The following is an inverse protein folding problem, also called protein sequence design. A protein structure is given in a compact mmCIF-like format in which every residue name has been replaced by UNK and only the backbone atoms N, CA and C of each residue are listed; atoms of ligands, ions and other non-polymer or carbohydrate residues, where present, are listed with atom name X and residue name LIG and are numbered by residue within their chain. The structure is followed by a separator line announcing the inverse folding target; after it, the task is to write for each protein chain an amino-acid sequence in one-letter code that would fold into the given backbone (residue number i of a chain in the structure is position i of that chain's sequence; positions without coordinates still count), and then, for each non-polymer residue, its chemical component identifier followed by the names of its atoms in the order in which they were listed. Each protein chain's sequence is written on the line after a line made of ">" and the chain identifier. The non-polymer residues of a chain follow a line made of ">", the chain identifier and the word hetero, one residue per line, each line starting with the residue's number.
data_IF_007368491418
#
_entry.id   IF_007368491418
#
_cell.length_a   1.000
_cell.length_b   1.000
_cell.length_c   1.000
_cell.angle_alpha   90.00
_cell.angle_beta   90.00
_cell.angle_gamma   90.00
#
_symmetry.space_group_name_H-M   'P 1'
#
loop_
_entity.id
_entity.type
_entity.pdbx_description
1 polymer ?
#
# COMPACT_ATOMS: atom_id res chain seq x y z
N UNK A 1 18.03 17.15 8.91
CA UNK A 1 18.98 16.86 9.27
C UNK A 1 19.47 15.49 8.70
N UNK A 2 20.93 16.01 7.49
CA UNK A 2 21.84 14.69 7.40
C UNK A 2 22.49 13.87 8.33
N UNK A 3 21.67 12.49 8.26
CA UNK A 3 22.64 11.93 9.55
C UNK A 3 23.62 11.80 8.54
N UNK A 4 24.86 12.07 9.50
CA UNK A 4 26.22 12.16 8.98
C UNK A 4 26.61 10.42 8.87
N UNK A 5 27.09 10.04 7.56
CA UNK A 5 27.67 9.06 7.24
C UNK A 5 28.86 8.88 8.17
N UNK A 6 28.77 7.84 9.19
CA UNK A 6 30.02 7.48 9.53
C UNK A 6 30.29 6.28 8.93
N UNK A 7 30.79 6.57 7.21
CA UNK A 7 31.46 5.93 6.78
C UNK A 7 33.58 5.46 6.79
N UNK A 8 33.08 4.58 7.85
CA UNK A 8 34.60 3.98 8.36
C UNK A 8 33.64 3.09 9.95
N UNK A 9 34.32 1.77 10.15
CA UNK A 9 33.82 1.35 11.33
C UNK A 9 33.99 2.05 12.32
N UNK A 10 32.74 2.77 12.72
CA UNK A 10 32.92 3.43 13.98
C UNK A 10 34.06 2.61 15.40
N UNK A 11 35.11 3.12 15.98
CA UNK A 11 35.73 1.96 16.71
C UNK A 11 34.52 1.25 17.69
N UNK A 12 33.95 0.03 17.55
CA UNK A 12 34.31 -1.05 18.86
C UNK A 12 34.72 -0.19 19.85
N UNK A 13 34.45 0.42 20.50
CA UNK A 13 35.19 0.47 21.61
C UNK A 13 35.91 -0.92 22.59
N UNK A 14 37.02 -0.66 21.80
CA UNK A 14 37.94 -2.22 21.97
C UNK A 14 37.89 -2.46 23.94
N UNK A 15 37.55 -1.70 24.42
CA UNK A 15 37.49 -1.86 26.00
C UNK A 15 36.48 -2.40 26.18
N UNK A 16 36.09 -3.50 26.25
CA UNK A 16 34.75 -3.69 27.66
C UNK A 16 34.17 -2.53 28.08
N UNK A 17 33.47 -1.65 27.76
CA UNK A 17 33.03 -0.76 28.74
C UNK A 17 33.11 -1.38 30.13
N UNK A 18 34.15 -0.89 31.31
CA UNK A 18 34.02 -0.96 32.35
C UNK A 18 33.02 -1.20 33.63
N UNK A 19 32.76 -2.73 34.07
CA UNK A 19 32.11 -3.11 34.92
C UNK A 19 31.28 -1.98 35.86
N UNK A 20 30.61 -1.31 35.24
CA UNK A 20 30.34 0.19 36.39
C UNK A 20 28.81 -0.64 36.97
N UNK A 21 29.07 -1.53 38.26
CA UNK A 21 28.28 -0.98 39.80
C UNK A 21 27.25 0.35 39.90
N UNK A 22 26.15 -0.36 39.40
CA UNK A 22 25.48 0.67 39.37
C UNK A 22 25.33 2.25 40.47
N UNK A 23 26.21 3.15 39.46
CA UNK A 23 25.96 3.82 39.83
C UNK A 23 26.38 5.65 38.54
N UNK A 24 25.55 5.65 37.96
CA UNK A 24 25.78 7.06 37.17
C UNK A 24 26.24 7.78 36.09
N UNK A 25 25.40 6.72 34.89
CA UNK A 25 25.79 7.48 33.41
C UNK A 25 24.78 8.57 33.18
N UNK A 26 25.43 9.78 32.81
CA UNK A 26 24.77 10.71 32.72
C UNK A 26 23.74 10.70 31.50
N UNK A 27 22.53 11.20 31.47
CA UNK A 27 21.20 10.51 30.94
C UNK A 27 21.21 11.13 29.13
N UNK A 28 22.62 11.82 28.41
CA UNK A 28 22.54 12.47 27.45
C UNK A 28 23.51 11.73 26.00
N UNK A 29 23.54 10.62 26.61
CA UNK A 29 24.77 10.33 24.98
C UNK A 29 24.74 8.39 25.03
N UNK A 30 23.81 7.88 25.26
CA UNK A 30 23.03 6.96 24.26
C UNK A 30 23.26 6.51 22.38
N UNK A 31 24.68 6.18 22.28
CA UNK A 31 24.32 6.40 20.95
C UNK A 31 23.23 4.98 20.27
N UNK A 32 22.62 5.38 20.36
CA UNK A 32 21.18 4.27 19.17
C UNK A 32 21.14 4.31 18.02
N UNK A 33 22.17 2.50 17.70
CA UNK A 33 22.43 1.88 17.10
C UNK A 33 21.60 1.41 16.03
N UNK A 34 20.96 1.69 14.51
CA UNK A 34 20.31 1.57 13.63
C UNK A 34 20.58 1.09 12.78
N UNK A 35 19.80 -0.45 11.59
CA UNK A 35 20.19 -0.38 10.71
C UNK A 35 19.26 0.18 9.74
N UNK A 36 19.37 0.13 8.11
CA UNK A 36 18.57 0.71 7.29
C UNK A 36 17.46 -0.76 7.06
N UNK A 37 16.24 -0.37 6.95
CA UNK A 37 15.42 -1.55 6.73
C UNK A 37 15.54 -1.90 5.23
N UNK A 38 16.48 -1.01 4.15
CA UNK A 38 15.90 -1.02 2.67
C UNK A 38 17.49 -1.51 2.56
N UNK A 39 18.67 -1.08 3.36
CA UNK A 39 19.89 -1.18 2.32
C UNK A 39 20.97 -1.87 3.57
N UNK A 40 20.02 -2.33 4.49
CA UNK A 40 20.59 -3.03 5.89
C UNK A 40 21.86 -2.14 6.36
N UNK A 41 22.31 -0.86 5.66
CA UNK A 41 23.59 -0.08 6.69
C UNK A 41 23.25 0.29 8.06
N UNK A 42 24.33 -0.07 8.58
CA UNK A 42 24.49 0.32 10.30
C UNK A 42 24.73 1.80 10.42
N UNK A 43 24.30 2.34 11.11
CA UNK A 43 24.78 3.52 11.47
C UNK A 43 23.87 4.03 13.17
N UNK A 44 24.39 4.87 14.22
CA UNK A 44 23.94 5.73 15.08
C UNK A 44 22.75 6.73 14.64
N UNK A 45 21.68 6.33 14.97
CA UNK A 45 20.52 7.38 15.04
C UNK A 45 20.58 8.55 16.33
N UNK A 46 20.84 9.62 15.71
CA UNK A 46 20.43 10.79 16.78
C UNK A 46 18.93 11.03 17.53
N UNK A 47 18.71 12.06 18.14
CA UNK A 47 17.64 11.95 19.11
C UNK A 47 16.63 12.95 18.14
N UNK A 48 15.62 12.32 17.51
CA UNK A 48 14.91 12.87 16.27
C UNK A 48 13.65 14.06 16.78
N UNK A 49 14.00 15.41 16.96
CA UNK A 49 12.98 16.03 17.42
C UNK A 49 11.52 16.05 16.82
N UNK A 50 10.29 16.75 16.74
CA UNK A 50 8.99 16.31 16.35
C UNK A 50 8.93 17.18 14.97
N UNK A 51 9.79 17.89 14.62
CA UNK A 51 9.67 18.33 13.25
C UNK A 51 10.86 17.67 12.25
N UNK A 52 11.36 17.17 12.28
CA UNK A 52 12.89 16.12 12.09
C UNK A 52 12.59 14.91 11.33
N UNK A 53 12.94 14.62 10.02
CA UNK A 53 13.13 13.10 9.83
C UNK A 53 15.06 12.86 9.48
N UNK A 54 14.79 11.68 10.00
CA UNK A 54 16.01 11.16 9.96
C UNK A 54 16.15 9.94 8.91
N UNK A 55 17.10 10.20 7.68
CA UNK A 55 17.27 9.44 6.38
C UNK A 55 18.55 8.93 6.27
N UNK A 56 18.36 7.20 5.94
CA UNK A 56 19.77 6.64 5.81
C UNK A 56 21.10 7.20 4.80
N UNK A 57 21.93 7.20 5.08
CA UNK A 57 23.34 7.92 4.17
C UNK A 57 23.96 7.06 3.60
N UNK A 58 23.29 5.76 3.01
CA UNK A 58 23.78 4.88 1.95
C UNK A 58 22.81 5.02 0.71
N UNK A 59 21.45 4.78 1.16
CA UNK A 59 20.68 4.89 0.30
C UNK A 59 19.60 6.08 0.15
N UNK A 60 19.41 6.93 1.18
CA UNK A 60 18.79 8.22 1.53
C UNK A 60 16.83 7.86 2.17
N UNK A 61 16.89 6.40 2.45
CA UNK A 61 15.46 5.99 2.84
C UNK A 61 14.85 6.76 4.08
N UNK A 62 13.77 7.40 4.45
CA UNK A 62 12.91 7.78 5.65
C UNK A 62 13.64 6.77 6.54
N UNK A 63 13.94 6.40 7.58
CA UNK A 63 14.56 5.53 8.30
C UNK A 63 13.38 5.83 9.66
N UNK A 64 13.28 7.64 10.35
CA UNK A 64 12.52 7.71 11.68
C UNK A 64 12.15 9.42 11.13
N UNK A 65 10.93 9.25 11.39
CA UNK A 65 10.69 10.74 11.74
C UNK A 65 9.39 10.99 12.88
N UNK A 66 10.04 12.21 13.24
CA UNK A 66 9.50 12.87 14.92
C UNK A 66 8.17 13.20 14.13
N UNK A 67 7.70 13.63 13.30
CA UNK A 67 6.07 13.91 13.01
C UNK A 67 5.26 12.80 13.63
N UNK A 68 4.40 13.04 14.72
CA UNK A 68 3.85 12.29 15.21
C UNK A 68 2.50 12.67 15.62
N UNK A 69 1.60 12.52 16.04
CA UNK A 69 0.15 13.18 16.47
C UNK A 69 -0.17 12.07 17.86
N UNK A 70 -0.28 12.71 19.13
CA UNK A 70 -0.57 12.32 20.16
C UNK A 70 -1.86 10.65 19.88
N UNK A 71 -1.86 10.15 20.87
CA UNK A 71 -3.11 8.91 20.01
C UNK A 71 -4.41 9.55 20.55
N UNK A 72 -4.73 10.09 21.56
CA UNK A 72 -6.03 10.92 21.55
C UNK A 72 -6.42 11.70 20.55
N UNK A 73 -5.12 12.50 19.20
CA UNK A 73 -6.29 12.80 18.34
C UNK A 73 -6.11 11.96 17.26
N UNK A 74 -5.17 11.12 17.08
CA UNK A 74 -5.52 9.99 16.19
C UNK A 74 -7.06 9.02 16.59
N UNK A 75 -7.26 8.99 17.54
CA UNK A 75 -8.46 7.99 18.30
C UNK A 75 -9.53 9.27 17.98
N UNK A 76 -9.27 10.65 17.90
CA UNK A 76 -10.94 11.26 17.52
C UNK A 76 -11.18 11.33 16.37
N UNK A 77 -9.86 11.89 15.32
CA UNK A 77 -9.92 11.52 13.86
C UNK A 77 -10.88 10.46 13.33
N UNK A 78 -10.27 8.57 14.13
CA UNK A 78 -11.07 7.56 14.10
C UNK A 78 -12.53 7.23 14.54
N UNK A 79 -13.17 8.19 15.36
CA UNK A 79 -14.32 8.29 16.05
C UNK A 79 -14.73 9.45 14.66
N UNK A 80 -14.32 10.61 14.24
CA UNK A 80 -15.11 11.12 13.14
C UNK A 80 -15.33 10.16 11.97
N UNK A 81 -14.04 9.82 11.35
CA UNK A 81 -14.11 8.72 10.11
C UNK A 81 -15.51 7.82 11.16
N UNK A 82 -15.58 7.14 11.59
CA UNK A 82 -16.43 6.16 12.18
C UNK A 82 -18.26 6.81 11.97
N UNK A 83 -18.27 8.05 12.52
CA UNK A 83 -19.32 8.63 12.16
C UNK A 83 -20.25 8.91 10.92
N UNK A 84 -18.73 9.28 9.90
CA UNK A 84 -18.58 9.83 8.58
C UNK A 84 -18.97 8.27 7.78
N UNK A 85 -18.55 7.48 7.87
CA UNK A 85 -18.81 5.71 6.98
C UNK A 85 -19.99 5.49 6.75
N UNK A 86 -20.90 5.54 7.72
CA UNK A 86 -22.41 5.31 6.83
C UNK A 86 -23.14 6.39 6.20
N UNK A 87 -23.06 7.65 6.67
CA UNK A 87 -23.17 8.27 5.15
C UNK A 87 -22.58 8.23 4.26
N UNK A 88 -21.03 8.23 4.20
CA UNK A 88 -20.14 8.31 3.13
C UNK A 88 -20.15 6.83 2.21
N UNK A 89 -21.04 5.90 2.48
CA UNK A 89 -20.93 4.82 1.86
C UNK A 89 -22.96 4.05 1.81
N UNK A 90 -23.27 5.08 2.12
CA UNK A 90 -25.14 4.77 2.01
C UNK A 90 -25.52 5.67 0.91
N UNK A 91 -25.34 6.79 1.70
CA UNK A 91 -25.69 8.07 0.43
C UNK A 91 -24.99 7.81 -1.27
N UNK A 92 -25.98 8.75 -1.62
CA UNK A 92 -25.57 8.51 -3.23
C UNK A 92 -24.85 9.50 -3.45
N UNK A 93 -23.49 8.66 -4.44
CA UNK A 93 -21.85 9.72 -4.63
C UNK A 93 -21.87 10.33 -6.19
N UNK A 94 -22.79 9.13 -6.82
CA UNK A 94 -23.21 9.76 -7.87
C UNK A 94 -24.90 9.53 -8.64
N UNK A 95 -25.31 10.38 -8.88
CA UNK A 95 -26.72 10.47 -9.30
C UNK A 95 -26.94 10.78 -10.64
N UNK A 96 -27.54 9.70 -11.67
CA UNK A 96 -27.16 9.84 -12.92
C UNK A 96 -28.73 9.91 -13.52
N UNK A 97 -29.39 11.12 -14.56
CA UNK A 97 -30.48 10.85 -15.09
C UNK A 97 -30.40 10.43 -16.99
N UNK A 98 -31.27 9.63 -16.94
CA UNK A 98 -31.58 8.35 -17.86
C UNK A 98 -32.69 8.20 -18.30
N UNK A 99 -33.21 9.43 -19.56
CA UNK A 99 -34.65 9.19 -20.08
C UNK A 99 -35.99 10.11 -18.47
N UNK A 100 -35.58 10.72 -18.04
CA UNK A 100 -36.21 11.64 -16.77
C UNK A 100 -36.14 10.81 -15.57
N UNK A 101 -35.66 9.57 -15.36
CA UNK A 101 -35.22 9.50 -14.29
C UNK A 101 -34.43 9.35 -13.85
N UNK A 102 -34.18 9.56 -12.44
CA UNK A 102 -32.57 9.76 -11.64
C UNK A 102 -32.56 8.47 -11.19
N UNK A 103 -31.16 7.93 -11.33
CA UNK A 103 -30.54 6.84 -10.46
C UNK A 103 -29.51 7.11 -9.84
N UNK A 104 -29.21 6.83 -8.75
CA UNK A 104 -28.87 6.69 -7.41
C UNK A 104 -27.68 5.63 -7.33
N UNK A 105 -26.05 6.08 -7.17
CA UNK A 105 -25.71 5.34 -6.55
C UNK A 105 -24.51 5.42 -5.94
N UNK A 106 -24.61 4.31 -4.52
CA UNK A 106 -23.94 4.79 -3.58
C UNK A 106 -23.27 3.40 -3.87
N UNK A 107 -21.98 3.66 -2.97
CA UNK A 107 -20.63 2.21 -2.81
C UNK A 107 -21.02 1.09 -2.49
N UNK A 108 -22.24 1.00 -1.24
CA UNK A 108 -22.57 -0.24 -1.04
C UNK A 108 -23.19 -0.80 -2.03
N UNK A 109 -24.43 -0.30 -3.02
CA UNK A 109 -25.32 -0.01 -3.98
C UNK A 109 -24.01 -0.92 -4.86
N UNK A 110 -23.16 -0.31 -5.46
CA UNK A 110 -22.42 -0.99 -6.04
C UNK A 110 -21.75 -1.73 -6.35
N UNK A 111 -21.31 -2.58 -4.46
CA UNK A 111 -20.15 -3.65 -4.23
C UNK A 111 -21.77 -4.60 -4.41
N UNK A 112 -22.73 -4.43 -3.80
CA UNK A 112 -23.59 -5.36 -4.11
C UNK A 112 -24.40 -5.84 -5.25
N UNK A 113 -24.43 -5.08 -5.84
CA UNK A 113 -24.86 -4.89 -7.48
C UNK A 113 -23.35 -6.01 -8.13
N UNK A 114 -22.34 -5.84 -7.66
CA UNK A 114 -21.34 -6.86 -8.83
C UNK A 114 -21.60 -8.41 -8.31
N UNK A 115 -21.83 -8.72 -6.43
CA UNK A 115 -22.03 -9.55 -6.41
C UNK A 115 -23.44 -10.58 -6.97
N UNK A 116 -24.44 -9.74 -7.27
CA UNK A 116 -25.53 -10.36 -7.68
C UNK A 116 -25.51 -10.62 -9.06
N UNK A 117 -24.45 -9.99 -9.60
CA UNK A 117 -24.04 -10.28 -11.14
C UNK A 117 -23.06 -11.33 -11.23
N UNK A 118 -22.82 -12.24 -11.01
CA UNK A 118 -22.01 -13.52 -10.54
C UNK A 118 -20.62 -13.36 -10.56
N UNK A 119 -19.90 -11.68 -10.03
CA UNK A 119 -18.55 -11.96 -9.64
C UNK A 119 -18.27 -10.67 -8.20
N UNK A 120 -18.63 -11.93 -7.43
CA UNK A 120 -18.42 -11.76 -6.09
C UNK A 120 -17.05 -11.78 -5.52
N UNK A 121 -15.69 -12.49 -6.00
CA UNK A 121 -14.52 -12.44 -5.57
C UNK A 121 -13.86 -10.96 -5.94
N UNK A 122 -14.25 -10.16 -7.61
CA UNK A 122 -14.06 -9.05 -7.83
C UNK A 122 -14.72 -7.67 -6.72
N UNK A 123 -16.11 -8.01 -6.33
CA UNK A 123 -16.58 -7.11 -5.29
C UNK A 123 -16.00 -7.00 -4.16
N UNK A 124 -15.58 -8.72 -3.47
CA UNK A 124 -14.67 -8.59 -2.30
C UNK A 124 -13.86 -7.91 -1.78
N UNK A 125 -12.63 -8.36 -3.01
CA UNK A 125 -11.32 -7.12 -3.46
C UNK A 125 -11.83 -5.59 -2.94
N UNK A 126 -12.66 -4.87 -4.24
CA UNK A 126 -13.47 -3.54 -3.87
C UNK A 126 -13.72 -3.31 -2.57
N UNK A 127 -14.55 -4.17 -2.24
CA UNK A 127 -15.04 -4.40 -1.16
C UNK A 127 -14.01 -3.98 0.56
N UNK A 128 -13.08 -4.66 0.04
CA UNK A 128 -12.13 -5.13 1.15
C UNK A 128 -11.28 -3.48 1.11
N UNK A 129 -10.85 -2.88 0.08
CA UNK A 129 -9.94 -1.94 -0.18
C UNK A 129 -10.78 -0.78 0.39
N UNK A 130 -12.29 -0.45 0.20
CA UNK A 130 -12.97 0.77 0.04
C UNK A 130 -13.52 0.66 1.56
N UNK A 131 -14.16 -0.87 1.92
CA UNK A 131 -14.91 -0.82 3.64
C UNK A 131 -13.96 -1.37 4.53
N UNK A 132 -13.29 -2.31 4.05
CA UNK A 132 -12.79 -2.90 5.15
C UNK A 132 -11.56 -2.77 5.73
N UNK A 133 -10.28 -1.82 4.66
CA UNK A 133 -9.33 -1.71 5.57
C UNK A 133 -9.35 -0.26 5.86
N UNK A 134 -10.89 0.67 5.66
CA UNK A 134 -10.77 1.96 6.41
C UNK A 134 -11.67 1.44 7.73
N UNK A 135 -12.29 0.50 8.12
CA UNK A 135 -13.11 0.23 8.74
C UNK A 135 -11.78 -0.55 10.02
N UNK A 136 -11.22 -1.47 9.40
CA UNK A 136 -10.09 -2.13 10.12
C UNK A 136 -9.38 -1.03 10.76
N UNK A 137 -8.80 0.07 10.39
CA UNK A 137 -7.89 1.07 10.73
C UNK A 137 -8.39 1.96 11.80
N UNK A 138 -10.00 2.55 11.72
CA UNK A 138 -10.19 2.75 12.54
C UNK A 138 -10.27 2.19 14.05
N UNK A 139 -11.09 1.26 13.85
CA UNK A 139 -11.26 -0.26 14.93
C UNK A 139 -9.83 0.16 15.56
N UNK A 140 -8.56 -0.48 14.73
CA UNK A 140 -7.21 -0.36 15.45
C UNK A 140 -6.58 1.07 16.22
N UNK A 141 -6.86 1.87 15.71
CA UNK A 141 -6.48 3.08 16.56
C UNK A 141 -7.50 3.33 17.60
N UNK A 142 -8.90 3.27 17.19
CA UNK A 142 -10.04 2.88 19.16
C UNK A 142 -9.07 1.82 19.88
N UNK A 143 -8.76 0.75 18.92
CA UNK A 143 -8.12 -0.10 20.45
C UNK A 143 -6.64 -0.03 21.00
N UNK A 144 -6.26 0.99 19.98
CA UNK A 144 -4.78 1.37 20.63
C UNK A 144 -4.96 2.64 21.95
N UNK A 145 -6.24 3.11 21.86
CA UNK A 145 -6.13 4.37 22.97
C UNK A 145 -7.40 3.60 23.74
N UNK A 146 -7.93 2.45 23.98
CA UNK A 146 -8.58 2.06 24.63
C UNK A 146 -7.60 0.85 25.26
N UNK A 147 -7.03 0.18 24.89
CA UNK A 147 -6.22 -1.44 25.27
C UNK A 147 -5.23 -1.05 26.33
N UNK A 148 -4.37 0.26 26.85
CA UNK A 148 -3.19 0.34 27.79
C UNK A 148 -4.06 0.90 28.56
N UNK A 149 -5.22 1.00 28.58
CA UNK A 149 -6.80 1.07 30.02
C UNK A 149 -7.04 -0.28 30.77
N UNK A 150 -6.91 -1.07 29.55
CA UNK A 150 -7.35 -2.33 29.97
C UNK A 150 -6.09 -3.06 30.47
N UNK A 151 -4.86 -3.17 30.06
CA UNK A 151 -3.59 -4.06 30.01
C UNK A 151 -3.44 -5.39 28.77
N UNK A 152 -4.52 -4.85 27.89
CA UNK A 152 -4.48 -5.76 26.44
C UNK A 152 -3.03 -6.02 26.14
N UNK A 153 -3.25 -7.16 24.99
CA UNK A 153 -1.89 -6.91 24.54
C UNK A 153 -2.23 -6.41 23.07
N UNK A 154 -0.99 -5.27 22.76
CA UNK A 154 -1.20 -4.35 21.77
C UNK A 154 -0.31 -4.91 20.20
N UNK A 155 0.64 -5.29 20.67
CA UNK A 155 1.72 -6.21 19.25
C UNK A 155 0.84 -6.68 18.29
N UNK A 156 -0.06 -7.20 17.73
CA UNK A 156 -0.85 -7.71 16.88
C UNK A 156 -1.42 -6.89 16.07
N UNK A 157 -1.68 -5.72 16.55
CA UNK A 157 -2.51 -4.38 15.88
C UNK A 157 -1.72 -3.36 15.69
N UNK A 158 -0.17 -3.15 16.35
CA UNK A 158 0.43 -2.50 15.80
C UNK A 158 1.55 -3.24 14.53
N UNK A 159 1.42 -4.59 14.30
CA UNK A 159 1.97 -5.24 12.96
C UNK A 159 0.72 -4.75 11.85
N UNK A 160 -0.68 -5.27 12.56
CA UNK A 160 -1.44 -5.13 10.67
C UNK A 160 -1.52 -3.81 10.61
N UNK A 161 -1.31 -2.86 11.56
CA UNK A 161 -1.75 -0.93 11.56
C UNK A 161 -0.11 -0.71 10.01
N UNK A 162 1.14 -1.41 10.42
CA UNK A 162 1.83 -1.11 8.91
C UNK A 162 1.52 -1.59 7.76
N UNK A 163 0.74 -2.74 7.54
CA UNK A 163 0.47 -3.05 6.42
C UNK A 163 -1.01 -2.15 5.75
N UNK A 164 -1.87 -2.16 6.77
CA UNK A 164 -3.34 -1.49 6.33
C UNK A 164 -2.86 -0.21 6.14
N UNK A 165 -1.79 0.61 6.07
CA UNK A 165 -1.77 2.01 5.89
C UNK A 165 -1.32 1.50 4.21
N UNK A 166 -1.01 0.94 4.00
CA UNK A 166 -1.40 0.43 1.61
C UNK A 166 -2.01 0.12 1.44
N UNK A 167 -3.15 -0.64 1.96
CA UNK A 167 -4.33 -0.94 1.55
C UNK A 167 -5.45 -0.30 1.55
N UNK A 168 -5.30 1.09 2.09
CA UNK A 168 -6.21 2.12 2.27
C UNK A 168 -6.57 2.91 0.98
N UNK A 169 -7.84 2.67 0.31
CA UNK A 169 -7.52 3.33 -1.01
C UNK A 169 -8.87 4.07 -1.16
N UNK A 170 -9.27 4.94 -0.63
CA UNK A 170 -10.34 6.17 -0.47
C UNK A 170 -10.12 7.00 -1.88
N UNK A 171 -8.44 7.75 -1.94
CA UNK A 171 -8.07 8.56 -2.67
C UNK A 171 -8.32 8.02 -4.38
N UNK A 172 -7.90 6.75 -4.20
CA UNK A 172 -7.85 6.14 -5.68
C UNK A 172 -9.02 5.85 -6.17
N UNK A 173 -10.34 5.71 -5.44
CA UNK A 173 -11.57 5.50 -5.28
C UNK A 173 -12.17 6.41 -5.91
N UNK A 174 -12.18 7.61 -5.61
CA UNK A 174 -12.39 8.94 -5.88
C UNK A 174 -12.08 9.15 -7.39
N UNK A 175 -10.85 9.51 -7.59
CA UNK A 175 -10.41 9.23 -9.17
C UNK A 175 -10.92 7.98 -10.08
N UNK A 176 -10.71 6.93 -9.58
CA UNK A 176 -11.78 6.10 -10.07
C UNK A 176 -13.21 6.40 -10.66
N UNK A 177 -13.57 6.91 -10.02
CA UNK A 177 -15.36 7.43 -9.09
C UNK A 177 -15.26 8.52 -10.56
N UNK A 178 -14.69 9.78 -10.74
CA UNK A 178 -14.41 10.58 -11.72
C UNK A 178 -13.98 9.96 -12.89
N UNK A 179 -13.40 8.97 -13.53
CA UNK A 179 -12.97 8.34 -14.47
C UNK A 179 -14.20 7.79 -15.20
N UNK A 180 -15.17 6.62 -14.15
CA UNK A 180 -16.22 5.98 -14.51
C UNK A 180 -17.52 7.47 -14.68
N UNK A 181 -17.40 8.23 -14.07
CA UNK A 181 -18.60 9.95 -14.12
C UNK A 181 -18.22 9.88 -15.59
N UNK A 182 -16.79 10.30 -16.35
CA UNK A 182 -16.83 10.78 -17.41
C UNK A 182 -17.49 9.98 -18.55
N UNK A 183 -16.82 8.40 -18.19
CA UNK A 183 -17.07 7.19 -19.02
C UNK A 183 -18.75 7.16 -19.80
N UNK A 184 -19.78 7.33 -18.29
CA UNK A 184 -20.86 7.36 -18.65
C UNK A 184 -21.34 8.61 -18.89
N UNK A 185 -20.88 9.50 -19.29
CA UNK A 185 -21.71 11.03 -19.62
C UNK A 185 -21.51 10.83 -20.74
N UNK A 186 -21.02 10.12 -21.88
CA UNK A 186 -21.55 9.98 -23.33
C UNK A 186 -22.57 9.08 -23.14
N UNK A 187 -23.41 8.48 -22.39
CA UNK A 187 -24.85 7.72 -22.11
C UNK A 187 -26.14 8.32 -21.64
N UNK A 188 -25.44 9.44 -20.38
CA UNK A 188 -26.27 9.84 -19.62
C UNK A 188 -25.77 11.53 -18.88
N UNK A 189 -26.69 11.78 -18.41
CA UNK A 189 -26.38 12.93 -17.59
C UNK A 189 -26.13 13.22 -16.17
N UNK A 190 -24.90 12.82 -15.68
CA UNK A 190 -24.16 12.52 -14.62
C UNK A 190 -24.13 14.03 -13.57
N UNK A 191 -24.74 13.77 -12.38
CA UNK A 191 -24.93 15.33 -11.48
C UNK A 191 -23.84 13.93 -9.80
N UNK A 192 -23.19 14.95 -9.58
CA UNK A 192 -22.33 14.39 -8.28
C UNK A 192 -23.80 14.56 -7.10
N UNK A 193 -23.87 13.51 -6.18
CA UNK A 193 -24.56 13.08 -5.13
C UNK A 193 -24.60 13.96 -3.80
N UNK A 194 -25.76 13.87 -3.18
CA UNK A 194 -25.07 14.93 -1.39
C UNK A 194 -23.79 13.94 -0.84
N UNK A 195 -23.58 12.59 -0.46
CA UNK A 195 -22.69 11.48 -0.32
C UNK A 195 -21.29 12.00 -0.79
N UNK A 196 -21.46 12.40 -1.71
CA UNK A 196 -19.47 13.20 -1.96
C UNK A 196 -18.83 13.93 -0.93
N UNK A 197 -20.04 14.94 -0.57
CA UNK A 197 -19.37 15.47 0.41
C UNK A 197 -19.06 14.90 1.71
N UNK A 198 -19.62 13.78 2.17
CA UNK A 198 -19.63 12.75 3.00
C UNK A 198 -17.96 12.01 2.79
N UNK A 199 -18.14 11.37 1.25
CA UNK A 199 -17.05 10.65 1.07
C UNK A 199 -15.61 11.86 1.04
N UNK A 200 -16.01 12.81 0.64
CA UNK A 200 -14.52 13.84 0.37
C UNK A 200 -14.08 14.01 1.98
N UNK A 201 -14.83 14.79 2.67
CA UNK A 201 -14.49 14.42 4.30
C UNK A 201 -13.89 13.64 4.47
N UNK A 202 -14.95 12.39 4.39
CA UNK A 202 -13.58 11.12 5.29
C UNK A 202 -12.37 10.72 4.75
N UNK A 203 -12.19 11.20 3.04
CA UNK A 203 -10.86 10.75 2.25
C UNK A 203 -10.15 11.76 2.66
N UNK A 204 -10.43 12.73 2.98
CA UNK A 204 -9.42 13.72 4.00
C UNK A 204 -8.70 13.52 5.00
N UNK A 205 -9.96 13.52 6.07
CA UNK A 205 -9.49 13.16 7.31
C UNK A 205 -8.47 11.58 7.02
N UNK A 206 -8.94 10.43 6.53
CA UNK A 206 -8.73 9.31 6.19
C UNK A 206 -6.94 9.30 5.37
N UNK A 207 -6.90 10.66 5.03
CA UNK A 207 -5.68 10.60 4.45
C UNK A 207 -4.46 11.77 5.37
N UNK A 208 -4.86 12.67 5.58
CA UNK A 208 -4.25 13.23 6.99
C UNK A 208 -4.12 12.35 8.49
N UNK A 209 -5.04 11.14 8.80
CA UNK A 209 -4.64 10.31 9.55
C UNK A 209 -3.35 9.72 9.15
N UNK A 210 -3.31 8.96 7.96
CA UNK A 210 -2.46 8.22 7.12
C UNK A 210 -0.83 8.81 7.31
N UNK A 211 -1.20 10.61 7.35
CA UNK A 211 0.18 11.39 7.00
C UNK A 211 1.43 11.01 8.40
N UNK A 212 0.18 11.18 9.64
CA UNK A 212 1.01 11.96 10.80
C UNK A 212 0.37 10.51 11.63
N UNK A 213 0.11 9.08 11.16
CA UNK A 213 0.64 7.96 11.58
C UNK A 213 1.80 7.31 11.55
N UNK A 214 2.21 7.33 12.75
CA UNK A 214 4.05 6.98 12.47
C UNK A 214 3.96 5.55 13.84
N UNK A 215 3.89 4.83 12.68
CA UNK A 215 3.96 3.23 13.47
C UNK A 215 5.28 2.98 14.00
N UNK A 216 6.25 3.77 13.75
CA UNK A 216 7.60 3.45 14.43
C UNK A 216 7.68 4.21 15.57
N UNK A 217 7.04 4.98 15.97
CA UNK A 217 6.68 5.85 17.15
C UNK A 217 5.86 5.20 18.52
N UNK A 218 4.35 4.77 17.81
CA UNK A 218 3.70 4.08 18.48
C UNK A 218 4.37 2.86 19.35
N UNK A 219 5.43 1.98 18.04
CA UNK A 219 5.69 0.72 19.07
C UNK A 219 7.16 1.37 19.82
N UNK A 220 7.70 2.31 19.84
CA UNK A 220 8.89 3.11 20.70
C UNK A 220 8.15 3.42 22.30
N UNK A 221 6.73 4.10 21.64
CA UNK A 221 5.82 4.20 23.12
C UNK A 221 5.32 3.27 23.65
N UNK A 222 4.81 2.07 23.35
CA UNK A 222 3.93 0.85 23.96
C UNK A 222 4.85 -0.10 24.53
N UNK A 223 6.06 -0.11 23.54
CA UNK A 223 7.29 -1.30 24.03
C UNK A 223 8.36 -0.59 23.27
N UNK A 224 8.85 0.14 24.11
CA UNK A 224 9.96 1.00 24.87
C UNK A 224 11.21 -0.76 25.10
N UNK A 225 12.28 -0.49 24.22
CA UNK A 225 13.27 -1.85 25.06
C UNK A 225 14.60 -1.04 24.31
N UNK A 226 15.12 -1.17 25.67
CA UNK A 226 17.02 -0.89 25.10
C UNK A 226 17.77 -1.70 24.05
N UNK A 227 18.77 -1.15 23.44
CA UNK A 227 19.61 -1.97 22.57
C UNK A 227 20.55 -2.38 23.25
N UNK A 228 20.80 -3.74 23.73
CA UNK A 228 21.90 -4.33 24.04
C UNK A 228 23.19 -3.74 23.44
N UNK A 229 24.22 -3.29 23.96
CA UNK A 229 25.58 -3.10 23.33
C UNK A 229 26.11 -4.89 23.05
N UNK A 230 26.31 -4.79 21.86
CA UNK A 230 26.78 -5.98 21.06
C UNK A 230 27.37 -5.69 19.89
N UNK A 231 28.12 -6.99 19.58
CA UNK A 231 29.28 -6.47 18.10
C UNK A 231 28.38 -6.35 17.49
N UNK A 232 28.73 -5.93 15.93
CA UNK A 232 27.46 -5.23 14.72
C UNK A 232 27.19 -5.80 14.29
N UNK A 233 27.79 -7.23 14.38
CA UNK A 233 27.35 -8.25 13.01
C UNK A 233 26.50 -9.36 14.12
N UNK A 234 25.99 -9.21 14.88
CA UNK A 234 24.63 -10.09 15.23
C UNK A 234 23.59 -8.88 15.58
N UNK A 235 23.75 -7.46 15.04
CA UNK A 235 22.26 -6.70 15.03
C UNK A 235 21.96 -7.12 13.72
N UNK A 236 20.76 -7.28 13.73
CA UNK A 236 19.66 -7.28 12.83
C UNK A 236 18.45 -6.67 12.88
N UNK A 237 18.09 -6.06 11.25
CA UNK A 237 16.91 -5.41 11.96
C UNK A 237 15.27 -6.38 11.25
N UNK A 238 13.99 -6.02 12.65
CA UNK A 238 13.02 -6.70 12.40
C UNK A 238 12.20 -5.73 10.77
N UNK A 239 11.76 -6.35 10.22
CA UNK A 239 11.48 -5.75 9.13
C UNK A 239 9.74 -5.23 9.30
N UNK A 240 9.54 -6.14 10.68
CA UNK A 240 7.51 -5.54 11.25
C UNK A 240 7.64 -4.84 11.69
N UNK A 241 8.67 -4.90 12.80
CA UNK A 241 8.79 -3.34 13.71
C UNK A 241 9.33 -2.39 13.57
N UNK A 242 10.58 -2.32 12.51
CA UNK A 242 11.94 -1.64 12.69
C UNK A 242 13.23 -1.68 13.70
N UNK A 243 12.80 -2.71 14.37
CA UNK A 243 13.60 -2.58 15.56
C UNK A 243 14.53 -3.25 15.66
N UNK A 244 16.27 -2.50 15.53
CA UNK A 244 17.30 -3.34 15.50
C UNK A 244 17.80 -3.95 16.46
N UNK A 245 17.86 -5.25 16.29
CA UNK A 245 18.27 -6.36 18.23
C UNK A 245 19.30 -7.08 17.55
N UNK A 246 20.10 -7.89 18.25
CA UNK A 246 20.20 -9.10 18.38
C UNK A 246 19.01 -10.21 18.37
N UNK A 247 19.17 -11.50 17.61
CA UNK A 247 17.98 -12.26 17.98
C UNK A 247 17.58 -13.15 19.51
N UNK A 248 16.85 -12.71 19.99
CA UNK A 248 16.68 -13.17 21.30
C UNK A 248 16.83 -15.13 21.60
N UNK A 249 16.91 -15.74 22.16
CA UNK A 249 17.94 -16.93 22.41
C UNK A 249 16.53 -18.01 21.74
N UNK A 250 15.46 -17.76 21.28
CA UNK A 250 14.45 -18.39 20.46
C UNK A 250 14.80 -17.97 18.84
N UNK A 251 15.69 -16.91 18.34
CA UNK A 251 15.76 -16.53 17.19
C UNK A 251 14.65 -15.45 17.05
N UNK A 252 13.42 -14.69 17.61
CA UNK A 252 13.09 -13.88 17.44
C UNK A 252 13.26 -12.67 17.73
N UNK A 253 12.34 -11.46 17.40
CA UNK A 253 12.73 -10.03 17.83
C UNK A 253 11.89 -9.73 19.19
N UNK A 254 12.78 -9.17 20.32
CA UNK A 254 12.44 -9.41 21.42
C UNK A 254 11.48 -7.99 21.77
N UNK A 255 11.05 -7.51 20.83
CA UNK A 255 10.60 -6.28 20.70
C UNK A 255 8.73 -7.17 20.05
N UNK A 256 8.31 -7.81 19.16
CA UNK A 256 7.57 -7.59 18.28
C UNK A 256 7.23 -9.74 18.30
N UNK A 257 7.87 -10.32 18.46
CA UNK A 257 8.46 -11.96 18.77
C UNK A 257 8.44 -12.65 17.44
N UNK A 258 8.12 -11.60 15.69
CA UNK A 258 8.70 -11.80 14.50
C UNK A 258 9.90 -12.72 14.43
N UNK A 259 9.77 -13.86 14.00
CA UNK A 259 11.58 -14.34 13.59
C UNK A 259 12.50 -13.73 13.41
N UNK A 260 13.52 -13.28 13.62
CA UNK A 260 14.23 -12.07 13.20
C UNK A 260 15.48 -12.92 12.45
N UNK A 261 14.99 -12.87 11.17
CA UNK A 261 16.07 -13.44 10.08
C UNK A 261 16.88 -12.09 9.07
N UNK A 262 18.38 -12.54 8.91
CA UNK A 262 19.02 -11.58 7.99
C UNK A 262 18.54 -11.46 6.82
N UNK A 263 18.10 -12.34 6.25
CA UNK A 263 17.03 -12.07 4.75
C UNK A 263 15.56 -12.92 5.03
N UNK A 264 14.88 -12.18 3.89
CA UNK A 264 13.66 -13.01 3.40
C UNK A 264 14.07 -14.59 3.07
N UNK A 265 13.52 -15.58 3.56
CA UNK A 265 13.54 -16.55 3.12
C UNK A 265 12.97 -16.90 1.51
N UNK A 266 13.41 -17.03 0.81
CA UNK A 266 12.69 -17.71 -1.09
C UNK A 266 11.92 -15.93 -1.17
N UNK A 267 12.55 -14.80 -0.84
CA UNK A 267 11.88 -13.68 -1.00
C UNK A 267 11.88 -13.67 -2.80
N UNK A 268 12.91 -14.20 -3.71
CA UNK A 268 13.29 -14.05 -5.58
C UNK A 268 12.20 -15.16 -5.92
N UNK A 269 12.28 -16.07 -4.98
CA UNK A 269 11.63 -17.34 -5.68
C UNK A 269 10.12 -16.48 -5.33
N UNK A 270 9.44 -16.19 -4.32
CA UNK A 270 8.06 -15.97 -4.30
C UNK A 270 7.83 -14.97 -5.29
N UNK A 271 8.76 -13.61 -5.42
CA UNK A 271 8.26 -12.78 -5.92
C UNK A 271 8.62 -12.94 -7.75
N UNK A 272 9.45 -13.94 -8.06
CA UNK A 272 9.19 -14.61 -9.57
C UNK A 272 8.02 -15.38 -9.88
N UNK A 273 7.74 -15.79 -8.88
CA UNK A 273 6.24 -17.43 -8.66
C UNK A 273 5.44 -15.94 -8.86
N UNK A 274 4.85 -15.11 -8.39
CA UNK A 274 3.80 -14.27 -8.32
C UNK A 274 3.87 -13.39 -10.08
N UNK A 275 5.39 -12.79 -9.86
CA UNK A 275 5.39 -11.86 -11.37
C UNK A 275 5.03 -12.93 -12.39
N UNK A 276 5.63 -13.92 -12.41
CA UNK A 276 5.20 -15.16 -13.63
C UNK A 276 3.65 -15.44 -13.75
N UNK A 277 3.10 -15.72 -12.79
CA UNK A 277 1.41 -15.39 -12.57
C UNK A 277 1.02 -14.64 -12.75
N UNK A 278 1.40 -13.52 -12.69
CA UNK A 278 0.49 -12.20 -13.21
C UNK A 278 0.91 -12.10 -14.34
N UNK A 279 1.79 -12.38 -15.36
CA UNK A 279 2.05 -12.65 -16.53
C UNK A 279 1.12 -13.48 -17.16
N UNK A 280 1.01 -14.41 -16.64
CA UNK A 280 0.18 -15.61 -17.50
C UNK A 280 -1.44 -14.95 -17.47
N UNK A 281 -1.82 -14.24 -16.25
CA UNK A 281 -3.54 -13.69 -15.95
C UNK A 281 -3.70 -12.26 -16.65
N UNK A 282 -2.41 -12.07 -16.99
CA UNK A 282 -2.16 -10.62 -17.85
C UNK A 282 -2.42 -10.98 -18.99
N UNK A 283 -2.88 -11.59 -19.96
CA UNK A 283 -2.94 -12.38 -21.24
C UNK A 283 -4.44 -13.08 -21.53
N UNK A 284 -5.05 -13.37 -20.67
CA UNK A 284 -6.55 -13.88 -20.97
C UNK A 284 -7.37 -12.63 -19.93
N UNK A 285 -6.81 -11.36 -19.35
CA UNK A 285 -7.23 -10.02 -19.56
C UNK A 285 -7.56 -9.14 -20.38
N UNK A 286 -6.33 -9.02 -21.46
CA UNK A 286 -6.19 -8.56 -22.41
C UNK A 286 -7.17 -9.05 -23.75
N UNK A 287 -7.35 -10.26 -23.65
CA UNK A 287 -7.95 -10.83 -24.87
C UNK A 287 -9.61 -11.44 -24.57
N UNK A 288 -9.88 -11.28 -23.38
CA UNK A 288 -11.08 -11.65 -23.00
C UNK A 288 -12.11 -10.16 -22.98
N UNK A 289 -13.84 -10.59 -23.12
CA UNK A 289 -14.27 -9.22 -22.71
C UNK A 289 -14.46 -8.62 -21.32
N UNK A 290 -14.06 -7.69 -21.10
CA UNK A 290 -14.14 -6.85 -19.74
C UNK A 290 -15.56 -6.65 -19.67
N UNK A 291 -16.31 -6.20 -20.33
CA UNK A 291 -17.96 -5.79 -20.40
C UNK A 291 -18.74 -6.68 -21.55
N UNK A 292 -19.72 -6.80 -21.42
CA UNK A 292 -20.48 -7.55 -22.17
C UNK A 292 -21.89 -6.55 -22.09
N UNK A 293 -22.49 -5.80 -23.02
CA UNK A 293 -23.61 -5.20 -23.07
C UNK A 293 -24.24 -5.88 -24.26
N UNK A 294 -26.10 -5.86 -23.36
CA UNK A 294 -26.91 -6.17 -24.26
C UNK A 294 -27.60 -4.77 -25.17
N UNK A 295 -27.35 -4.65 -26.40
CA UNK A 295 -28.40 -3.53 -27.48
C UNK A 295 -29.29 -4.20 -27.99
N UNK A 296 -30.75 -3.70 -27.53
CA UNK A 296 -31.67 -4.67 -28.20
C UNK A 296 -31.55 -5.85 -28.98
N UNK A 297 -31.55 -6.33 -27.64
CA UNK A 297 -30.78 -7.83 -28.14
C UNK A 297 -29.71 -8.58 -28.33
N UNK A 298 -28.91 -8.01 -29.22
CA UNK A 298 -27.69 -7.73 -29.71
C UNK A 298 -26.72 -7.77 -28.49
N UNK A 299 -25.57 -8.97 -28.31
CA UNK A 299 -24.60 -9.09 -27.82
C UNK A 299 -23.24 -8.31 -27.98
N UNK A 300 -22.74 -7.52 -27.80
CA UNK A 300 -21.55 -6.77 -28.08
C UNK A 300 -20.51 -7.09 -26.94
N UNK A 301 -19.39 -7.24 -27.09
CA UNK A 301 -18.31 -8.15 -26.49
C UNK A 301 -17.69 -6.78 -26.50
N UNK A 302 -16.90 -5.95 -25.62
CA UNK A 302 -15.76 -5.15 -25.15
C UNK A 302 -14.40 -5.76 -24.78
N UNK A 303 -13.65 -5.67 -25.19
CA UNK A 303 -12.37 -5.71 -24.52
C UNK A 303 -11.74 -4.55 -24.13
N UNK A 304 -10.46 -4.29 -23.03
CA UNK A 304 -10.95 -3.61 -22.46
C UNK A 304 -9.84 -2.02 -23.90
N UNK A 305 -9.20 -3.03 -24.65
CA UNK A 305 -8.51 -2.31 -26.09
C UNK A 305 -9.74 -2.01 -27.08
N UNK A 306 -10.66 -2.63 -27.64
CA UNK A 306 -12.22 -2.34 -28.09
C UNK A 306 -12.46 -0.94 -27.77
N UNK A 307 -12.56 -1.03 -26.00
CA UNK A 307 -13.36 0.18 -25.29
C UNK A 307 -12.23 1.43 -25.20
N UNK A 308 -11.05 1.50 -25.39
CA UNK A 308 -10.24 2.61 -25.81
C UNK A 308 -10.60 2.95 -26.83
N UNK A 309 -10.80 1.97 -27.91
CA UNK A 309 -10.81 2.69 -29.48
C UNK A 309 -11.85 3.12 -29.41
N UNK A 310 -13.08 2.80 -29.23
CA UNK A 310 -14.44 3.42 -28.79
C UNK A 310 -14.50 4.75 -28.28
N UNK A 311 -13.90 4.85 -27.43
CA UNK A 311 -14.05 6.35 -26.36
C UNK A 311 -12.96 7.09 -27.38
N UNK A 312 -11.57 7.17 -27.86
CA UNK A 312 -11.07 8.12 -28.49
C UNK A 312 -11.47 8.30 -29.85
N UNK A 313 -12.76 7.84 -30.36
CA UNK A 313 -13.07 8.65 -31.28
C UNK A 313 -14.71 9.67 -30.97
N UNK A 314 -14.81 9.61 -29.36
CA UNK A 314 -15.54 10.81 -28.71
C UNK A 314 -14.73 11.88 -27.61
N UNK A 315 -13.55 11.36 -26.84
CA UNK A 315 -13.25 12.04 -26.10
C UNK A 315 -11.62 11.16 -25.57
N UNK A 316 -11.02 11.91 -26.86
CA UNK A 316 -9.12 11.74 -26.79
C UNK A 316 -8.71 11.83 -25.41
N UNK A 317 -8.98 12.35 -24.33
CA UNK A 317 -8.19 12.94 -22.55
C UNK A 317 -9.00 11.91 -22.16
N UNK A 318 -9.76 11.18 -21.98
CA UNK A 318 -10.51 10.22 -21.70
C UNK A 318 -9.95 8.77 -22.32
N UNK A 319 -9.93 8.71 -23.04
CA UNK A 319 -9.38 7.55 -24.09
C UNK A 319 -7.88 6.89 -23.32
N UNK A 320 -6.89 8.26 -23.33
CA UNK A 320 -5.58 8.06 -23.02
C UNK A 320 -5.44 7.47 -21.36
N UNK A 321 -6.23 8.13 -20.49
CA UNK A 321 -6.33 7.91 -19.55
C UNK A 321 -6.77 6.01 -18.44
N UNK A 322 -7.75 5.90 -19.54
CA UNK A 322 -8.08 4.64 -19.21
C UNK A 322 -6.83 3.47 -20.34
N UNK A 323 -6.39 3.89 -21.25
CA UNK A 323 -5.30 3.43 -21.72
C UNK A 323 -3.48 3.75 -20.86
N UNK A 324 -3.47 4.70 -19.87
CA UNK A 324 -2.48 4.95 -19.58
C UNK A 324 -2.73 3.92 -18.01
N UNK A 325 -4.00 3.57 -17.61
CA UNK A 325 -4.31 2.81 -16.32
C UNK A 325 -4.45 1.70 -16.35
N UNK A 326 -5.09 0.79 -17.32
CA UNK A 326 -5.61 -0.40 -17.72
C UNK A 326 -4.16 -1.11 -18.18
N UNK A 327 -3.22 -0.87 -19.04
CA UNK A 327 -2.82 -1.15 -20.02
C UNK A 327 -1.35 -0.69 -19.92
N UNK A 328 -0.55 0.60 -19.74
CA UNK A 328 0.38 1.07 -20.13
C UNK A 328 0.67 0.79 -18.28
N UNK A 329 0.28 1.06 -17.09
CA UNK A 329 0.91 1.03 -15.58
C UNK A 329 0.85 -0.82 -15.19
N UNK A 330 0.14 -1.33 -16.01
CA UNK A 330 0.44 -3.14 -15.56
C UNK A 330 1.71 -3.45 -16.16
N UNK A 331 1.69 -2.92 -17.43
CA UNK A 331 3.13 -3.65 -18.66
C UNK A 331 3.97 -3.22 -17.87
N UNK A 332 4.36 -1.97 -17.52
CA UNK A 332 5.19 -0.96 -16.81
C UNK A 332 5.85 -1.46 -15.69
N UNK A 333 4.45 -2.25 -14.72
CA UNK A 333 4.90 -3.17 -13.55
C UNK A 333 5.71 -4.16 -13.73
N UNK A 334 5.53 -4.69 -14.83
CA UNK A 334 5.89 -6.56 -15.41
C UNK A 334 7.23 -5.83 -15.55
N UNK A 335 7.46 -5.06 -16.83
CA UNK A 335 8.88 -4.74 -17.19
C UNK A 335 10.00 -4.44 -16.43
N UNK A 336 9.39 -3.51 -15.16
CA UNK A 336 10.22 -3.31 -14.14
C UNK A 336 10.95 -4.03 -13.39
N UNK A 337 9.27 -5.06 -12.76
CA UNK A 337 9.86 -5.53 -12.07
C UNK A 337 10.29 -6.70 -12.43
N UNK A 338 10.27 -7.39 -13.77
CA UNK A 338 11.52 -8.10 -14.49
C UNK A 338 12.80 -7.91 -14.62
N UNK A 339 13.04 -6.87 -14.99
CA UNK A 339 14.34 -5.95 -14.57
C UNK A 339 15.11 -5.86 -13.64
N UNK A 340 14.67 -5.82 -12.55
CA UNK A 340 14.96 -5.37 -11.22
C UNK A 340 15.29 -7.01 -10.78
N UNK A 341 14.52 -8.04 -10.76
CA UNK A 341 14.56 -9.55 -10.59
C UNK A 341 15.77 -10.45 -12.00
N UNK A 342 15.76 -9.49 -12.76
CA UNK A 342 17.04 -10.53 -13.82
C UNK A 342 18.23 -9.79 -13.25
N UNK A 343 18.29 -8.56 -12.83
CA UNK A 343 19.34 -7.55 -12.18
C UNK A 343 20.13 -8.17 -10.83
N UNK A 344 19.00 -8.83 -10.26
CA UNK A 344 19.49 -9.53 -8.61
C UNK A 344 19.91 -10.84 -9.31
N UNK A 345 19.74 -11.67 -10.43
CA UNK A 345 19.59 -13.08 -10.59
C UNK A 345 21.20 -12.95 -11.41
N UNK A 346 21.25 -11.59 -12.62
CA UNK A 346 22.51 -11.75 -13.30
C UNK A 346 23.67 -10.88 -12.33
N UNK A 347 23.53 -10.47 -11.35
CA UNK A 347 24.51 -9.86 -10.59
C UNK A 347 24.93 -8.78 -11.33
N UNK A 348 24.56 -7.77 -12.15
CA UNK A 348 24.54 -6.59 -12.81
C UNK A 348 25.02 -5.56 -11.46
N UNK A 349 26.10 -5.08 -12.31
CA UNK A 349 26.41 -4.15 -11.14
C UNK A 349 26.54 -2.67 -11.31
N UNK A 350 26.40 -2.06 -12.53
CA UNK A 350 25.73 -0.77 -12.69
C UNK A 350 24.57 -0.29 -12.21
N UNK A 351 24.33 1.33 -11.47
CA UNK A 351 23.10 2.23 -11.36
C UNK A 351 22.29 1.15 -10.51
N UNK A 352 22.97 0.67 -9.09
CA UNK A 352 22.20 0.34 -8.28
C UNK A 352 21.33 1.25 -7.44
N UNK A 353 21.41 2.87 -7.38
CA UNK A 353 20.85 3.74 -6.95
C UNK A 353 19.70 3.93 -7.96
N UNK A 354 19.88 3.66 -8.86
CA UNK A 354 18.85 4.29 -10.34
C UNK A 354 17.44 2.65 -9.99
N UNK A 355 18.06 1.59 -9.75
CA UNK A 355 17.11 0.55 -9.14
C UNK A 355 16.56 0.15 -7.96
N UNK A 356 17.38 1.08 -6.95
CA UNK A 356 16.12 1.49 -5.71
C UNK A 356 15.48 2.67 -6.15
N UNK A 357 15.61 3.42 -7.07
CA UNK A 357 14.70 4.53 -7.27
C UNK A 357 13.55 3.96 -8.00
N UNK A 358 13.92 3.29 -8.82
CA UNK A 358 12.77 2.67 -9.60
C UNK A 358 11.94 1.36 -8.67
N UNK A 359 12.59 1.07 -7.94
CA UNK A 359 11.90 0.21 -6.83
C UNK A 359 10.77 0.84 -5.58
N UNK A 360 11.28 1.89 -5.24
CA UNK A 360 10.06 2.84 -4.56
C UNK A 360 9.58 3.69 -5.07
N UNK A 361 9.74 4.04 -6.93
CA UNK A 361 8.55 4.56 -7.65
C UNK A 361 7.32 2.86 -8.12
N UNK A 362 8.19 1.82 -7.78
CA UNK A 362 7.36 0.93 -8.16
C UNK A 362 6.38 1.05 -7.38
N UNK A 363 6.64 0.88 -5.96
CA UNK A 363 6.45 0.73 -4.73
C UNK A 363 4.93 1.71 -4.47
N UNK A 364 5.52 2.91 -5.04
CA UNK A 364 4.37 4.32 -5.30
C UNK A 364 3.05 3.72 -6.14
N UNK A 365 3.65 3.44 -7.49
CA UNK A 365 2.62 3.10 -8.47
C UNK A 365 1.77 1.95 -8.51
N UNK A 366 2.60 1.05 -7.00
CA UNK A 366 1.74 0.07 -6.67
C UNK A 366 0.13 0.25 -6.24
N UNK A 367 -0.18 0.86 -5.22
CA UNK A 367 -1.12 1.33 -5.25
C UNK A 367 -2.66 1.69 -5.87
N UNK A 368 -1.68 2.52 -6.92
CA UNK A 368 -2.75 3.19 -7.90
C UNK A 368 -3.47 1.99 -9.07
N UNK A 369 -2.49 0.94 -9.36
CA UNK A 369 -2.86 -0.21 -10.03
C UNK A 369 -4.21 -0.97 -9.93
N UNK A 370 -4.95 -0.54 -8.71
CA UNK A 370 -6.47 -0.81 -8.49
C UNK A 370 -7.33 0.05 -9.41
N UNK A 371 -6.92 1.31 -9.68
CA UNK A 371 -7.69 2.30 -10.20
C UNK A 371 -8.56 1.18 -11.09
N UNK A 372 -8.46 0.61 -12.29
CA UNK A 372 -9.20 0.76 -13.14
C UNK A 372 -10.05 -1.23 -12.04
N UNK A 373 -9.80 -1.72 -11.32
CA UNK A 373 -10.41 -2.39 -10.54
C UNK A 373 -12.22 -1.45 -10.28
N UNK A 374 -11.39 -0.32 -9.80
CA UNK A 374 -12.60 0.24 -9.34
C UNK A 374 -13.77 1.23 -10.22
N UNK A 375 -12.74 1.70 -11.40
CA UNK A 375 -13.55 2.25 -12.99
C UNK A 375 -14.95 0.87 -12.83
N UNK A 376 -14.21 0.40 -13.66
CA UNK A 376 -14.76 -1.14 -14.12
C UNK A 376 -16.10 -1.34 -13.06
N UNK A 377 -15.96 -1.64 -11.43
CA UNK A 377 -16.73 -1.33 -10.40
C UNK A 377 -18.24 -0.33 -10.75
N UNK A 378 -17.27 0.40 -10.61
CA UNK A 378 -18.22 1.83 -10.63
C UNK A 378 -19.27 1.87 -11.89
N UNK A 379 -18.58 1.90 -13.03
CA UNK A 379 -19.21 1.71 -14.47
C UNK A 379 -20.20 0.89 -14.34
N UNK A 380 -19.93 -0.31 -13.58
CA UNK A 380 -21.66 -1.50 -13.71
C UNK A 380 -22.34 -1.19 -12.79
N UNK A 381 -22.14 -0.44 -11.81
CA UNK A 381 -23.14 -0.18 -11.18
C UNK A 381 -23.62 1.03 -11.11
N UNK A 382 -23.26 1.86 -11.97
CA UNK A 382 -24.03 3.11 -12.86
C UNK A 382 -24.54 2.76 -14.10
N UNK A 383 -24.59 1.60 -14.69
CA UNK A 383 -25.13 1.39 -15.84
C UNK A 383 -25.97 0.22 -16.03
N UNK A 384 -26.16 -0.75 -15.11
CA UNK A 384 -26.49 -1.90 -15.03
C UNK A 384 -28.02 -1.67 -14.52
N UNK A 385 -28.87 -2.00 -15.58
CA UNK A 385 -30.35 -2.22 -15.18
C UNK A 385 -31.54 -2.84 -15.64
N UNK A 386 -32.27 -3.91 -15.41
CA UNK A 386 -32.40 -5.27 -15.82
C UNK A 386 -33.62 -5.00 -16.97
N UNK A 387 -33.62 -3.27 -17.42
CA UNK A 387 -34.96 -3.33 -19.00
C UNK A 387 -34.15 -2.24 -19.82
N UNK A 388 -33.37 -2.26 -19.84
CA UNK A 388 -33.18 -0.84 -21.42
C UNK A 388 -31.20 -1.20 -21.91
N UNK A 389 -30.35 -1.51 -20.48
CA UNK A 389 -28.78 -1.86 -20.47
C UNK A 389 -28.68 -2.66 -19.68
N UNK A 390 -28.04 -3.81 -20.45
CA UNK A 390 -27.85 -5.54 -19.14
C UNK A 390 -26.22 -5.32 -19.43
N UNK A 391 -25.78 -4.25 -18.51
CA UNK A 391 -23.91 -4.33 -18.67
C UNK A 391 -23.58 -5.46 -17.82
N UNK A 392 -23.11 -6.18 -18.06
CA UNK A 392 -22.32 -7.65 -17.68
C UNK A 392 -21.04 -7.33 -17.63
N UNK A 393 -19.97 -8.17 -16.53
CA UNK A 393 -19.15 -7.87 -16.34
C UNK A 393 -18.53 -9.47 -17.03
N UNK A 394 -17.35 -9.01 -17.60
CA UNK A 394 -16.57 -10.44 -19.10
C UNK A 394 -15.58 -10.63 -17.49
N UNK A 395 -15.12 -12.03 -18.11
CA UNK A 395 -14.19 -12.94 -17.06
C UNK A 395 -13.05 -11.92 -17.41
N UNK A 396 -13.03 -11.90 -18.37
CA UNK A 396 -11.10 -10.47 -17.63
C UNK A 396 -11.07 -9.79 -16.43
N UNK A 397 -12.34 -8.98 -16.00
CA UNK A 397 -12.02 -8.48 -14.91
C UNK A 397 -11.56 -9.62 -13.21
N UNK A 398 -12.10 -10.68 -13.26
CA UNK A 398 -10.71 -11.97 -12.54
C UNK A 398 -9.62 -11.68 -12.62
N UNK A 399 -8.88 -11.91 -14.15
CA UNK A 399 -7.88 -12.23 -14.61
C UNK A 399 -7.22 -10.63 -14.15
N UNK A 400 -7.58 -9.59 -15.01
CA UNK A 400 -7.09 -8.18 -14.29
C UNK A 400 -6.78 -8.07 -12.68
N UNK A 401 -7.81 -8.43 -11.85
CA UNK A 401 -7.69 -8.38 -10.40
C UNK A 401 -6.97 -9.05 -10.18
N UNK A 402 -6.74 -10.64 -10.39
CA UNK A 402 -5.64 -11.27 -9.63
C UNK A 402 -4.21 -10.64 -10.41
N UNK A 403 -4.11 -10.45 -11.45
CA UNK A 403 -2.63 -10.10 -11.71
C UNK A 403 -2.18 -8.72 -11.15
N UNK A 404 -3.04 -8.26 -10.44
CA UNK A 404 -2.94 -6.26 -10.00
C UNK A 404 -2.46 -7.12 -9.00
N UNK A 405 -2.89 -8.02 -7.94
CA UNK A 405 -3.02 -8.33 -6.96
C UNK A 405 -1.55 -9.08 -6.67
N UNK A 406 -1.24 -9.75 -7.59
CA UNK A 406 0.38 -10.76 -7.53
C UNK A 406 1.20 -9.41 -7.80
N UNK A 407 1.12 -8.62 -8.57
CA UNK A 407 2.16 -7.72 -8.99
C UNK A 407 2.27 -6.69 -7.77
N UNK A 408 1.04 -6.25 -7.06
CA UNK A 408 1.52 -5.96 -5.56
C UNK A 408 2.15 -7.00 -4.52
N UNK A 409 1.97 -7.91 -4.61
CA UNK A 409 2.56 -8.87 -3.85
C UNK A 409 3.65 -9.12 -4.00
N UNK A 410 4.34 -9.39 -5.37
CA UNK A 410 5.76 -9.69 -6.24
C UNK A 410 6.44 -8.81 -5.57
N UNK A 411 6.47 -7.17 -5.90
CA UNK A 411 6.77 -6.23 -5.06
C UNK A 411 7.04 -6.18 -3.79
N UNK A 412 6.01 -6.51 -3.03
CA UNK A 412 6.34 -6.38 -1.62
C UNK A 412 7.13 -7.64 -0.60
N UNK A 413 7.05 -8.71 -1.56
CA UNK A 413 7.92 -9.91 -1.26
C UNK A 413 9.48 -9.90 -1.57
N UNK A 414 9.33 -8.58 -2.53
CA UNK A 414 10.82 -8.69 -3.12
C UNK A 414 11.99 -7.77 -1.93
N UNK A 415 12.79 -8.42 -1.23
CA UNK A 415 14.13 -8.10 -0.29
C UNK A 415 15.12 -6.73 -0.68
N UNK A 416 14.90 -5.69 -1.01
CA UNK A 416 16.05 -4.82 -1.20
C UNK A 416 17.17 -4.95 -0.96
N UNK A 417 17.59 -5.24 0.24
CA UNK A 417 18.70 -5.64 0.85
C UNK A 417 19.22 -6.24 -0.10
N UNK A 418 18.33 -7.38 -1.29
CA UNK A 418 19.72 -8.39 -1.89
C UNK A 418 20.32 -7.82 -3.22
N UNK A 419 19.77 -6.95 -3.47
CA UNK A 419 20.44 -6.03 -4.95
C UNK A 419 21.77 -5.30 -3.73
N UNK A 420 21.84 -4.75 -2.90
CA UNK A 420 23.01 -4.32 -1.95
C UNK A 420 23.85 -5.74 -1.69
N UNK A 421 23.31 -7.03 -1.33
CA UNK A 421 24.46 -8.15 -1.11
C UNK A 421 25.24 -8.21 -2.55
N UNK A 422 24.85 -8.15 -3.80
CA UNK A 422 25.66 -8.41 -4.70
C UNK A 422 26.55 -7.16 -5.00
N UNK A 423 26.52 -5.99 -5.04
CA UNK A 423 27.47 -5.09 -5.06
C UNK A 423 28.33 -5.38 -4.08
N UNK A 424 28.08 -5.72 -2.83
CA UNK A 424 28.76 -5.69 -1.79
C UNK A 424 29.86 -6.79 -1.67
N UNK A 425 29.32 -7.88 -2.95
CA UNK A 425 30.63 -9.96 -2.78
C UNK A 425 31.35 -9.43 -4.07
N UNK A 426 31.32 -8.21 -4.86
CA UNK A 426 31.69 -8.08 -5.98
C UNK A 426 33.03 -7.15 -5.49
N UNK A 427 32.84 -6.08 -4.65
CA UNK A 427 33.75 -5.18 -3.92
C UNK A 427 34.55 -5.96 -2.96
N UNK A 428 34.92 -7.35 -2.79
CA UNK A 428 35.80 -8.18 -1.80
C UNK A 428 36.24 -9.32 -2.69
#
# INVERSE_FOLDING_TARGET
>A
MKIVNITSPAPFPSARPPYADGAGMPAGKAARYHRCPECDAFFSLPIVKRNQTANCPRCNARVSSGRDWSISRLAAMAVAMLVLMPFAYTEPLISIRLLGVSINASLFEGIWQMTRQGHPITASMVAFCTVGAPLTLVFSLLYLFFAPRIGMNLRPILLMLGKLKEWMMLDIYLVGMAVAAIKVREFADVQPGGGLIAYLVLMTLSVLTIIHLNADQLWQRFYPRLRPIISPQRYRICLACHFTSAPDNRGRCPRCHVPLRLRRRHSLQKSWAALIASVVLLLPANLLPISIIYVNGVRTEDTIFSGILSLASGNIPVALVVFIASILVPFTKVIVLCGLLLSIHLRIEDGLLARMKMLRIMRWIGRWSMLDLFVIALTMSLVNRDQLLAFTMGPAAFYFGAAVILTILAVEWLDSRLMWDNDARQNT
#
